data_IF_834535172544
#
_entry.id   IF_834535172544
#
_cell.length_a   1.000
_cell.length_b   1.000
_cell.length_c   1.000
_cell.angle_alpha   90.00
_cell.angle_beta   90.00
_cell.angle_gamma   90.00
#
_symmetry.space_group_name_H-M   'P 1'
#
loop_
_entity.id
_entity.type
_entity.pdbx_description
1 polymer ?
#
# COMPACT_ATOMS: atom_id res chain seq x y z
N UNK A 1 3.15 -8.14 -25.60
CA UNK A 1 2.37 -8.73 -23.69
C UNK A 1 3.38 -8.97 -22.84
N UNK A 2 4.63 -9.34 -23.13
CA UNK A 2 5.81 -10.02 -22.39
C UNK A 2 6.08 -9.05 -21.45
N UNK A 3 6.65 -7.90 -21.58
CA UNK A 3 6.96 -6.90 -21.17
C UNK A 3 6.21 -6.05 -20.05
N UNK A 4 4.80 -5.37 -20.69
CA UNK A 4 4.02 -4.73 -19.53
C UNK A 4 4.00 -5.67 -18.12
N UNK A 5 3.81 -7.02 -18.27
CA UNK A 5 3.50 -7.53 -17.22
C UNK A 5 3.94 -6.60 -16.08
N UNK A 6 5.31 -7.07 -16.20
CA UNK A 6 6.28 -6.36 -15.14
C UNK A 6 6.57 -4.95 -14.77
N UNK A 7 6.50 -4.49 -15.67
CA UNK A 7 6.32 -2.97 -15.96
C UNK A 7 5.11 -2.37 -15.41
N UNK A 8 4.02 -3.08 -15.32
CA UNK A 8 2.83 -3.01 -14.41
C UNK A 8 2.50 -2.94 -13.02
N UNK A 9 3.43 -3.86 -12.69
CA UNK A 9 4.36 -4.23 -10.99
C UNK A 9 5.10 -2.98 -10.76
N UNK A 10 5.91 -3.05 -10.97
CA UNK A 10 6.98 -1.80 -10.71
C UNK A 10 6.39 -0.59 -10.67
N UNK A 11 5.37 -0.24 -11.49
CA UNK A 11 5.14 1.22 -11.22
C UNK A 11 4.09 1.38 -10.14
N UNK A 12 2.97 0.14 -9.69
CA UNK A 12 2.36 0.32 -8.39
C UNK A 12 3.25 0.15 -7.22
N UNK A 13 4.23 -0.65 -7.51
CA UNK A 13 5.71 -0.63 -6.36
C UNK A 13 6.12 0.46 -5.92
N UNK A 14 6.57 1.41 -6.96
CA UNK A 14 7.08 2.18 -7.12
C UNK A 14 6.45 3.64 -6.80
N UNK A 15 5.28 3.59 -7.26
CA UNK A 15 3.84 4.71 -6.73
C UNK A 15 3.87 4.58 -5.46
N UNK A 16 3.44 3.17 -4.93
CA UNK A 16 3.74 2.70 -3.42
C UNK A 16 4.65 3.09 -2.28
N UNK A 17 5.94 3.17 -2.83
CA UNK A 17 6.96 3.22 -2.18
C UNK A 17 7.23 4.76 -2.33
N UNK A 18 7.09 5.40 -3.18
CA UNK A 18 7.08 7.07 -2.93
C UNK A 18 5.14 7.49 -2.42
N UNK A 19 4.15 7.03 -2.32
CA UNK A 19 3.43 7.28 -1.60
C UNK A 19 3.67 7.13 0.16
N UNK A 20 4.66 5.98 0.36
CA UNK A 20 4.47 5.82 1.31
C UNK A 20 6.04 6.68 2.59
N UNK A 21 6.81 7.03 1.55
CA UNK A 21 8.12 7.11 1.54
C UNK A 21 7.76 9.51 1.83
N UNK A 22 6.67 9.66 1.81
CA UNK A 22 6.26 11.16 1.11
C UNK A 22 5.11 11.35 2.53
N UNK A 23 4.68 10.20 3.36
CA UNK A 23 3.69 10.23 4.07
C UNK A 23 4.78 10.00 5.39
N UNK A 24 5.84 9.58 5.24
CA UNK A 24 6.89 9.28 6.47
C UNK A 24 7.13 10.87 6.85
N UNK A 25 7.58 11.64 4.95
CA UNK A 25 8.17 12.80 5.18
C UNK A 25 6.90 14.00 5.75
N UNK A 26 5.98 13.59 5.11
CA UNK A 26 4.44 14.67 6.14
C UNK A 26 4.84 14.07 7.86
N UNK A 27 4.57 12.74 8.49
CA UNK A 27 4.42 12.89 9.57
C UNK A 27 5.43 13.49 10.47
N UNK A 28 6.79 13.33 9.95
CA UNK A 28 8.17 14.19 10.29
C UNK A 28 8.37 15.61 10.35
N UNK A 29 8.24 16.20 8.91
CA UNK A 29 8.82 17.43 8.57
C UNK A 29 7.62 18.26 8.21
N UNK A 30 6.66 17.91 8.55
CA UNK A 30 5.19 18.99 8.09
C UNK A 30 5.00 19.44 9.07
N UNK A 31 5.56 20.92 8.92
CA UNK A 31 5.09 22.07 9.68
C UNK A 31 3.76 22.65 9.52
N UNK A 32 2.72 22.26 8.10
CA UNK A 32 1.67 22.34 7.71
C UNK A 32 0.80 21.38 9.13
N UNK A 33 -0.33 21.75 9.43
CA UNK A 33 -1.23 21.27 10.46
C UNK A 33 -1.87 20.01 9.57
N UNK A 34 -1.37 18.79 10.44
CA UNK A 34 -1.79 17.71 10.14
C UNK A 34 -3.36 17.44 10.35
N UNK A 35 -3.73 16.91 9.33
CA UNK A 35 -5.49 16.82 9.39
C UNK A 35 -6.35 15.61 9.45
N UNK A 36 -7.29 15.26 10.02
CA UNK A 36 -7.38 13.84 10.23
C UNK A 36 -9.12 14.41 9.60
N UNK A 37 -9.14 14.07 8.37
CA UNK A 37 -10.67 14.22 8.18
C UNK A 37 -10.92 15.68 7.81
N UNK A 38 -11.97 15.88 8.50
CA UNK A 38 -12.31 17.36 8.38
C UNK A 38 -11.52 18.38 9.74
N UNK A 39 -11.33 17.55 10.78
CA UNK A 39 -10.70 17.73 12.11
C UNK A 39 -9.25 18.28 11.48
N UNK A 40 -8.56 19.38 12.63
CA UNK A 40 -7.43 19.53 12.50
C UNK A 40 -6.58 18.29 13.65
N UNK A 41 -5.25 17.94 13.35
CA UNK A 41 -4.72 17.62 14.66
C UNK A 41 -4.91 18.02 16.10
N UNK A 42 -4.42 18.96 15.67
CA UNK A 42 -4.13 19.88 16.87
C UNK A 42 -6.35 20.47 17.69
N UNK A 43 -6.80 20.32 16.86
CA UNK A 43 -8.01 20.06 17.37
C UNK A 43 -8.41 18.87 18.26
N UNK A 44 -8.10 17.94 17.47
CA UNK A 44 -8.74 16.77 18.00
C UNK A 44 -7.46 16.35 19.43
N UNK A 45 -6.51 16.75 19.68
CA UNK A 45 -5.69 16.76 20.82
C UNK A 45 -5.93 17.35 21.43
N UNK A 46 -6.97 18.40 21.75
CA UNK A 46 -7.50 19.44 22.63
C UNK A 46 -6.51 19.96 23.35
N UNK A 47 -5.60 19.85 22.79
CA UNK A 47 -4.26 21.14 23.67
C UNK A 47 -3.31 20.00 24.38
N UNK A 48 -3.46 18.88 23.87
CA UNK A 48 -2.42 17.30 24.79
C UNK A 48 -1.46 17.52 23.60
N UNK A 49 -0.48 17.20 23.42
CA UNK A 49 0.55 17.60 22.60
C UNK A 49 1.11 15.73 22.46
N UNK A 50 0.68 14.99 22.99
CA UNK A 50 1.00 13.55 23.86
C UNK A 50 0.48 13.07 22.65
N UNK A 51 -0.95 13.06 22.00
CA UNK A 51 -2.34 12.35 21.38
C UNK A 51 -1.73 12.79 20.23
N UNK A 52 -1.17 14.37 19.82
CA UNK A 52 -0.75 14.88 18.49
C UNK A 52 0.55 13.94 18.42
N UNK A 53 1.58 13.86 19.15
CA UNK A 53 2.92 12.98 18.91
C UNK A 53 2.06 11.88 18.51
N UNK A 54 1.33 10.77 19.74
CA UNK A 54 1.16 9.40 19.66
C UNK A 54 0.74 9.08 17.73
N UNK A 55 -0.44 9.93 17.51
CA UNK A 55 -1.10 9.99 16.05
C UNK A 55 -0.34 10.08 15.19
N UNK A 56 1.06 10.76 14.77
CA UNK A 56 2.08 11.30 14.28
C UNK A 56 2.89 10.20 14.00
N UNK A 57 3.33 9.49 15.06
CA UNK A 57 4.10 8.04 15.36
C UNK A 57 3.39 6.63 14.75
N UNK A 58 2.09 6.85 14.67
CA UNK A 58 1.70 5.85 14.24
C UNK A 58 1.39 5.99 12.58
N UNK A 59 1.71 6.94 12.68
CA UNK A 59 1.72 7.10 10.82
C UNK A 59 2.81 6.66 10.64
N UNK A 60 3.85 7.75 10.86
CA UNK A 60 5.16 7.17 10.52
C UNK A 60 5.60 5.86 10.47
N UNK A 61 4.88 4.74 11.22
CA UNK A 61 5.39 3.26 11.99
C UNK A 61 4.68 2.96 10.44
N UNK A 62 3.19 3.02 10.32
CA UNK A 62 2.49 2.72 9.34
C UNK A 62 2.90 2.73 7.95
N UNK A 63 3.32 3.88 7.78
CA UNK A 63 4.34 4.37 6.03
C UNK A 63 5.68 3.32 6.18
N UNK A 64 6.33 3.42 7.52
CA UNK A 64 6.95 2.88 6.92
C UNK A 64 7.44 0.98 6.78
N UNK A 65 6.41 0.64 7.33
CA UNK A 65 6.05 -0.77 7.06
C UNK A 65 5.30 -0.91 5.49
N UNK A 66 4.86 0.06 4.86
CA UNK A 66 4.48 0.25 3.46
C UNK A 66 5.29 0.46 2.35
N UNK A 67 6.64 1.11 2.92
CA UNK A 67 7.70 1.78 2.43
C UNK A 67 8.54 0.12 2.10
N UNK A 68 8.73 -0.67 3.47
CA UNK A 68 9.68 -1.95 3.15
C UNK A 68 8.48 -2.77 2.63
N UNK A 69 7.46 -3.15 2.90
CA UNK A 69 6.41 -3.90 1.58
C UNK A 69 6.72 -3.23 -0.02
N UNK A 70 6.48 -2.26 0.10
CA UNK A 70 7.11 -1.47 -1.18
C UNK A 70 8.22 -1.82 -1.87
N UNK A 71 9.57 -1.76 -1.10
CA UNK A 71 10.53 -2.42 -1.58
C UNK A 71 10.77 -3.75 -1.47
N UNK A 72 10.27 -5.17 -0.45
CA UNK A 72 10.16 -6.39 -1.20
C UNK A 72 9.64 -6.74 -2.24
N UNK A 73 8.46 -5.82 -2.62
CA UNK A 73 7.67 -5.89 -3.45
C UNK A 73 8.39 -5.43 -5.12
N UNK A 74 9.17 -4.51 -4.67
CA UNK A 74 10.35 -4.04 -6.06
C UNK A 74 11.09 -5.30 -6.21
N UNK A 75 11.58 -5.29 -5.48
CA UNK A 75 13.03 -6.40 -5.23
C UNK A 75 12.53 -7.76 -5.96
N UNK A 76 11.18 -8.57 -5.58
CA UNK A 76 10.66 -9.82 -6.19
C UNK A 76 10.72 -9.46 -7.45
N UNK A 77 9.66 -8.15 -7.98
CA UNK A 77 9.28 -8.15 -9.25
C UNK A 77 10.54 -7.98 -10.54
N UNK A 78 11.21 -6.88 -10.15
CA UNK A 78 12.46 -6.57 -11.00
C UNK A 78 13.79 -8.23 -10.99
N UNK A 79 13.67 -8.62 -9.62
CA UNK A 79 14.66 -10.30 -9.52
C UNK A 79 13.85 -11.11 -10.46
N UNK A 80 13.36 -12.13 -9.11
CA UNK A 80 12.44 -13.16 -9.57
C UNK A 80 11.61 -13.46 -10.47
N UNK A 81 10.69 -12.74 -10.16
CA UNK A 81 9.53 -12.67 -11.22
C UNK A 81 9.74 -12.20 -12.45
N UNK A 82 10.88 -11.35 -13.24
CA UNK A 82 11.15 -10.88 -14.38
C UNK A 82 11.75 -11.93 -15.12
N UNK A 83 12.44 -12.66 -13.81
CA UNK A 83 13.06 -14.59 -14.91
C UNK A 83 12.21 -15.31 -14.87
N UNK A 84 10.75 -14.88 -14.71
CA UNK A 84 9.78 -16.09 -14.41
C UNK A 84 9.46 -17.60 -13.49
N UNK A 85 10.13 -17.14 -12.32
CA UNK A 85 9.85 -17.86 -11.08
C UNK A 85 8.60 -17.81 -11.10
N UNK A 86 8.19 -19.00 -10.91
CA UNK A 86 6.51 -19.41 -10.71
C UNK A 86 6.53 -19.04 -8.48
N UNK A 87 7.38 -18.49 -7.95
CA UNK A 87 7.57 -18.76 -6.13
C UNK A 87 7.13 -17.08 -6.15
N UNK A 88 7.86 -16.44 -7.13
CA UNK A 88 7.72 -15.11 -6.72
C UNK A 88 6.32 -14.27 -7.19
N UNK A 89 5.53 -14.55 -8.41
CA UNK A 89 4.40 -15.08 -9.03
C UNK A 89 3.18 -15.26 -7.75
N UNK A 90 3.27 -16.34 -7.23
CA UNK A 90 2.51 -16.47 -6.01
C UNK A 90 2.97 -15.86 -4.91
N UNK A 91 4.45 -15.25 -4.62
CA UNK A 91 4.28 -14.67 -3.43
C UNK A 91 3.76 -13.30 -3.21
N UNK A 92 3.96 -12.40 -4.76
CA UNK A 92 3.30 -11.18 -5.17
C UNK A 92 1.88 -11.85 -5.10
N UNK A 93 1.05 -12.23 -5.65
CA UNK A 93 -0.21 -12.57 -4.96
C UNK A 93 -0.89 -12.25 -3.74
N UNK A 94 -0.36 -13.50 -3.13
CA UNK A 94 -0.37 -13.98 -1.77
C UNK A 94 -0.45 -12.63 -0.92
N UNK A 95 0.89 -11.74 -0.96
CA UNK A 95 1.48 -10.73 -0.22
C UNK A 95 0.77 -9.30 -0.89
N UNK A 96 -0.09 -9.24 -2.11
CA UNK A 96 -1.23 -8.41 -2.26
C UNK A 96 -2.64 -8.40 -1.69
N UNK A 97 -2.57 -9.95 -1.68
CA UNK A 97 -4.33 -10.02 -0.90
C UNK A 97 -4.22 -10.23 0.33
N UNK A 98 -3.29 -10.37 1.43
CA UNK A 98 -3.32 -10.08 2.57
C UNK A 98 -3.16 -8.81 3.03
N UNK A 99 -2.20 -7.88 2.15
CA UNK A 99 -2.46 -6.55 2.57
C UNK A 99 -3.50 -5.48 2.01
N UNK A 100 -4.49 -6.20 0.87
CA UNK A 100 -5.88 -5.53 0.79
C UNK A 100 -6.67 -5.96 1.51
N UNK A 101 -6.87 -7.25 1.89
CA UNK A 101 -7.68 -7.75 3.49
C UNK A 101 -7.34 -7.10 4.46
N UNK A 102 -6.53 -7.46 4.62
CA UNK A 102 -6.03 -6.04 6.00
C UNK A 102 -6.63 -4.68 5.93
N UNK A 103 -6.42 -3.86 4.73
CA UNK A 103 -6.90 -2.69 4.46
C UNK A 103 -8.23 -2.78 4.33
N UNK A 104 -8.97 -3.55 3.88
CA UNK A 104 -10.51 -3.56 3.71
C UNK A 104 -11.31 -3.84 4.80
N UNK A 105 -10.72 -4.81 6.15
CA UNK A 105 -10.72 -4.83 7.22
C UNK A 105 -10.62 -3.44 7.77
N UNK A 106 -10.26 -2.59 8.01
CA UNK A 106 -10.30 -1.14 8.16
C UNK A 106 -11.78 -0.20 7.72
N UNK A 107 -12.07 -0.79 6.64
CA UNK A 107 -13.23 -0.02 6.16
C UNK A 107 -14.97 0.13 7.45
N UNK A 108 -15.13 -0.70 7.96
CA UNK A 108 -16.26 -0.13 8.89
C UNK A 108 -15.96 0.96 10.12
N UNK A 109 -14.39 0.74 10.41
CA UNK A 109 -14.15 1.79 11.24
C UNK A 109 -14.44 2.72 10.53
N UNK A 110 -14.01 3.42 9.37
CA UNK A 110 -13.64 4.47 8.85
C UNK A 110 -15.19 5.24 9.20
N UNK A 111 -16.25 4.67 8.58
CA UNK A 111 -17.46 4.67 7.89
C UNK A 111 -18.66 5.23 9.91
N UNK A 112 -18.21 4.47 10.82
CA UNK A 112 -18.74 4.47 12.12
C UNK A 112 -18.43 6.23 12.41
N UNK A 113 -17.18 6.53 11.90
CA UNK A 113 -16.58 7.73 12.67
C UNK A 113 -16.34 9.03 12.09
N UNK A 114 -16.59 8.86 10.93
CA UNK A 114 -16.33 9.98 10.05
C UNK A 114 -17.25 10.12 8.76
N UNK A 115 -18.85 10.45 9.35
CA UNK A 115 -19.57 10.82 8.22
C UNK A 115 -19.90 12.48 8.20
N UNK A 116 -18.36 13.03 7.64
CA UNK A 116 -18.62 14.66 7.58
C UNK A 116 -17.95 14.38 6.03
N UNK A 117 -18.38 15.46 5.09
CA UNK A 117 -17.47 16.15 4.37
C UNK A 117 -16.29 16.47 4.01
N UNK A 118 -15.72 15.68 3.09
CA UNK A 118 -14.17 15.46 3.23
C UNK A 118 -13.34 14.99 3.75
N UNK A 119 -13.49 14.10 4.88
CA UNK A 119 -13.17 12.41 4.97
C UNK A 119 -12.81 11.37 4.22
N UNK A 120 -11.93 10.51 4.51
CA UNK A 120 -11.23 9.03 3.99
C UNK A 120 -12.57 8.41 4.13
N UNK A 121 -13.66 8.36 3.53
CA UNK A 121 -14.74 7.47 3.35
C UNK A 121 -14.33 6.26 3.41
N UNK A 122 -14.68 5.01 3.89
CA UNK A 122 -15.03 3.84 3.80
C UNK A 122 -15.18 3.80 2.26
N UNK A 123 -15.70 3.96 1.45
CA UNK A 123 -15.70 3.71 -0.13
C UNK A 123 -14.81 4.40 -0.68
N UNK A 124 -14.04 5.42 -0.59
CA UNK A 124 -13.02 5.92 -1.20
C UNK A 124 -12.04 4.59 -0.75
N UNK A 125 -11.43 4.19 0.31
CA UNK A 125 -10.64 3.41 1.03
C UNK A 125 -10.99 1.95 0.01
N UNK A 126 -12.10 1.53 -0.13
CA UNK A 126 -12.52 0.19 -0.57
C UNK A 126 -12.25 0.46 -1.88
N UNK A 127 -12.49 1.42 -2.64
CA UNK A 127 -12.26 1.39 -4.67
C UNK A 127 -11.04 1.35 -4.52
N UNK A 128 -10.25 2.54 -3.57
CA UNK A 128 -8.87 2.43 -4.33
C UNK A 128 -8.17 0.82 -4.01
N UNK A 129 -8.16 0.27 -3.28
CA UNK A 129 -7.87 -0.84 -2.71
C UNK A 129 -8.28 -1.80 -4.14
N UNK A 130 -9.96 -2.14 -4.25
CA UNK A 130 -10.33 -2.67 -5.17
C UNK A 130 -9.41 -2.64 -6.58
N UNK A 131 -9.64 -1.18 -7.10
CA UNK A 131 -8.44 -0.91 -8.03
C UNK A 131 -7.19 -1.28 -7.80
N UNK A 132 -6.68 -1.03 -6.91
CA UNK A 132 -4.67 -1.35 -6.83
C UNK A 132 -5.08 -2.97 -7.27
N UNK A 133 -5.78 -3.92 -6.24
CA UNK A 133 -6.01 -5.28 -6.68
C UNK A 133 -6.17 -6.04 -8.31
N UNK A 134 -6.92 -4.72 -8.44
CA UNK A 134 -7.22 -5.87 -10.06
C UNK A 134 -6.16 -5.07 -10.99
N UNK A 135 -5.36 -4.20 -10.76
CA UNK A 135 -4.10 -3.45 -12.20
C UNK A 135 -3.49 -4.46 -11.68
N UNK A 136 -2.69 -5.14 -9.93
CA UNK A 136 -1.89 -5.76 -9.84
C UNK A 136 -2.13 -7.33 -10.37
N UNK A 137 -3.42 -7.79 -10.20
CA UNK A 137 -4.29 -8.75 -10.57
C UNK A 137 -4.14 -8.94 -12.19
N UNK A 138 -4.28 -8.51 -12.97
CA UNK A 138 -4.03 -8.32 -14.39
C UNK A 138 -2.00 -7.90 -14.95
N UNK A 139 -1.28 -6.92 -13.86
CA UNK A 139 -0.29 -7.41 -14.35
C UNK A 139 0.43 -8.69 -13.88
N UNK A 140 -0.31 -9.28 -13.30
CA UNK A 140 0.25 -10.83 -12.69
C UNK A 140 -0.41 -11.90 -14.00
N UNK A 141 -1.82 -11.82 -14.32
CA UNK A 141 -2.35 -12.27 -15.31
C UNK A 141 -1.43 -12.39 -16.43
N UNK A 142 -1.43 -11.37 -17.28
CA UNK A 142 -0.06 -11.02 -17.87
C UNK A 142 1.06 -11.85 -18.33
N UNK A 143 1.34 -11.47 -16.91
CA UNK A 143 2.72 -12.73 -16.87
C UNK A 143 2.74 -13.91 -16.81
N UNK A 144 1.19 -15.00 -16.50
CA UNK A 144 1.55 -16.50 -16.10
C UNK A 144 1.90 -16.66 -17.46
N UNK A 145 1.97 -16.93 -18.52
CA UNK A 145 2.48 -17.56 -19.94
C UNK A 145 3.90 -17.36 -19.73
N UNK A 146 4.54 -16.68 -18.73
CA UNK A 146 6.46 -16.83 -18.59
C UNK A 146 6.58 -17.59 -17.44
N UNK A 147 5.73 -18.05 -16.77
CA UNK A 147 6.11 -18.83 -15.65
C UNK A 147 6.58 -19.91 -15.77
N UNK A 148 8.57 -20.20 -15.43
CA UNK A 148 8.84 -21.51 -15.88
C UNK A 148 8.88 -22.46 -14.67
N UNK A 149 8.37 -23.59 -14.34
CA UNK A 149 8.35 -24.78 -13.66
C UNK A 149 9.98 -24.76 -13.03
N UNK A 150 9.98 -24.34 -11.73
CA UNK A 150 11.77 -24.66 -11.28
C UNK A 150 11.42 -26.77 -11.42
N UNK A 151 12.25 -26.85 -12.79
CA UNK A 151 12.60 -28.25 -12.49
C UNK A 151 13.35 -28.78 -11.42
N UNK A 152 13.09 -29.62 -10.22
CA UNK A 152 13.79 -30.11 -9.54
C UNK A 152 15.39 -30.18 -9.85
N UNK A 153 16.51 -29.86 -9.09
CA UNK A 153 18.14 -30.13 -9.23
C UNK A 153 17.83 -31.52 -9.43
N UNK A 154 18.76 -31.81 -10.20
CA UNK A 154 19.03 -33.37 -10.77
C UNK A 154 19.34 -34.19 -9.83
#
# INVERSE_FOLDING_TARGET
MKTASWIILVVVGALTLLGSLSSVGIAYFSVVEDRIGPASLTELAAGRPEVATAVRARRATAAAYGAGFATLFLAITLGPYRRGDVWAWKTLLVGMLVVSVLILLRVPFLDVNLRRPGAVTGAGTALSTLVQLAVVGLGLALGRGRLRRSSPPA
#
